data_IF_322194550226
#
_entry.id   IF_322194550226
#
_cell.length_a   1.000
_cell.length_b   1.000
_cell.length_c   1.000
_cell.angle_alpha   90.00
_cell.angle_beta   90.00
_cell.angle_gamma   90.00
#
_symmetry.space_group_name_H-M   'P 1'
#
loop_
_entity.id
_entity.type
_entity.pdbx_description
1 polymer ?
#
# COMPACT_ATOMS: atom_id res chain seq x y z
N UNK A 1 38.55 26.78 -30.24
CA UNK A 1 37.61 27.00 -30.37
C UNK A 1 36.81 25.74 -30.24
N UNK A 2 35.77 25.74 -29.70
CA UNK A 2 34.66 24.04 -29.48
C UNK A 2 33.52 24.32 -30.40
N UNK A 3 33.69 23.19 -31.46
CA UNK A 3 32.51 23.51 -32.23
C UNK A 3 31.43 23.53 -31.70
N UNK A 4 30.42 24.49 -32.13
CA UNK A 4 29.24 24.52 -31.85
C UNK A 4 28.38 23.12 -31.40
N UNK A 5 27.89 23.03 -30.43
CA UNK A 5 26.77 22.22 -30.48
C UNK A 5 25.59 21.81 -30.99
N UNK A 6 25.32 20.31 -31.61
CA UNK A 6 24.37 20.10 -32.35
C UNK A 6 23.18 20.84 -32.04
N UNK A 7 21.66 20.85 -32.56
CA UNK A 7 20.74 21.77 -32.01
C UNK A 7 20.53 20.57 -31.31
N UNK A 8 20.29 19.37 -31.25
CA UNK A 8 20.09 18.31 -30.50
C UNK A 8 20.60 18.36 -28.90
N UNK A 9 22.20 18.62 -28.72
CA UNK A 9 23.08 18.80 -27.83
C UNK A 9 22.76 19.91 -27.15
N UNK A 10 22.19 20.98 -27.53
CA UNK A 10 22.21 22.29 -27.19
C UNK A 10 20.69 21.74 -26.56
N UNK A 11 19.87 21.34 -27.18
CA UNK A 11 18.36 20.73 -26.56
C UNK A 11 18.31 19.91 -25.13
N UNK A 12 19.31 19.05 -25.19
CA UNK A 12 19.34 18.33 -23.98
C UNK A 12 20.24 18.95 -23.37
N UNK A 13 21.29 19.75 -23.23
CA UNK A 13 21.88 20.47 -22.30
C UNK A 13 20.63 21.17 -21.51
N UNK A 14 20.18 22.42 -22.40
CA UNK A 14 18.84 23.26 -22.06
C UNK A 14 17.71 22.36 -21.12
N UNK A 15 17.45 21.33 -21.62
CA UNK A 15 16.44 20.11 -20.87
C UNK A 15 17.05 19.70 -19.20
N UNK A 16 18.19 19.41 -19.15
CA UNK A 16 19.05 18.67 -18.40
C UNK A 16 18.83 20.20 -17.14
N UNK A 17 19.00 21.15 -17.34
CA UNK A 17 19.14 22.17 -16.42
C UNK A 17 17.99 23.13 -16.17
N UNK A 18 17.07 22.79 -16.96
CA UNK A 18 15.83 23.23 -16.64
C UNK A 18 14.81 21.88 -15.85
N UNK A 19 15.03 20.91 -15.54
CA UNK A 19 15.26 19.64 -15.37
C UNK A 19 15.41 19.77 -13.97
N UNK A 20 16.81 20.13 -13.29
CA UNK A 20 17.17 20.11 -12.17
C UNK A 20 16.58 21.45 -11.45
N UNK A 21 16.48 22.62 -11.68
CA UNK A 21 15.85 23.93 -11.64
C UNK A 21 14.32 23.14 -11.12
N UNK A 22 13.77 22.92 -11.71
CA UNK A 22 12.04 22.31 -11.51
C UNK A 22 11.92 21.31 -10.29
N UNK A 23 13.56 20.36 -10.55
CA UNK A 23 13.06 19.43 -9.20
C UNK A 23 14.03 19.75 -8.06
N UNK A 24 14.13 21.06 -7.98
CA UNK A 24 15.05 21.76 -6.60
C UNK A 24 16.24 21.01 -6.04
N UNK A 25 16.80 20.37 -7.46
CA UNK A 25 17.83 19.60 -6.95
C UNK A 25 19.08 20.02 -8.15
N UNK A 26 20.22 20.65 -7.79
CA UNK A 26 20.92 21.48 -8.14
C UNK A 26 22.07 20.18 -8.67
N UNK A 27 22.01 19.18 -7.98
CA UNK A 27 23.22 18.00 -7.82
C UNK A 27 22.76 16.37 -8.65
N UNK A 28 20.83 16.87 -9.02
CA UNK A 28 20.94 15.79 -9.84
C UNK A 28 21.60 15.62 -11.20
N UNK A 29 21.85 14.53 -11.43
CA UNK A 29 22.28 13.92 -12.77
C UNK A 29 21.55 13.89 -13.99
N UNK A 30 21.26 14.88 -14.89
CA UNK A 30 20.63 14.17 -16.32
C UNK A 30 21.42 13.07 -17.09
N UNK A 31 20.66 12.13 -17.12
CA UNK A 31 21.23 11.31 -18.43
C UNK A 31 20.54 11.14 -19.37
N UNK A 32 20.60 10.95 -20.87
CA UNK A 32 20.29 10.87 -21.93
C UNK A 32 20.32 9.26 -22.32
N UNK A 33 19.38 8.37 -22.37
CA UNK A 33 19.70 6.88 -22.84
C UNK A 33 18.33 6.20 -24.15
N UNK A 34 18.24 4.85 -24.72
CA UNK A 34 17.65 4.13 -25.28
C UNK A 34 17.24 2.92 -24.49
N UNK A 35 17.51 3.37 -22.99
CA UNK A 35 16.58 2.24 -22.15
C UNK A 35 15.56 2.82 -21.68
N UNK A 36 14.55 2.22 -20.99
CA UNK A 36 13.53 2.45 -20.56
C UNK A 36 14.03 3.95 -19.24
N UNK A 37 13.58 5.03 -19.51
CA UNK A 37 13.45 5.96 -18.31
C UNK A 37 13.04 5.79 -17.19
N UNK A 38 13.69 6.51 -16.02
CA UNK A 38 13.80 6.32 -14.75
C UNK A 38 14.59 7.23 -13.90
N UNK A 39 14.63 6.91 -12.53
CA UNK A 39 14.86 7.84 -11.50
C UNK A 39 15.60 6.95 -10.80
N UNK A 40 17.19 6.53 -10.22
CA UNK A 40 17.80 5.69 -9.38
C UNK A 40 18.67 7.00 -8.61
N UNK A 41 18.54 7.19 -6.98
CA UNK A 41 19.09 8.38 -6.52
C UNK A 41 19.46 9.21 -7.06
N UNK A 42 20.32 10.23 -7.17
CA UNK A 42 20.54 11.49 -7.88
C UNK A 42 20.93 11.16 -9.33
N UNK A 43 20.60 9.81 -9.85
CA UNK A 43 20.13 10.08 -11.72
C UNK A 43 19.22 9.65 -12.21
N UNK A 44 18.62 10.74 -13.20
CA UNK A 44 18.13 10.73 -13.82
C UNK A 44 17.95 10.42 -15.35
N UNK A 45 17.08 9.56 -15.96
CA UNK A 45 17.79 8.70 -17.15
C UNK A 45 16.13 9.03 -17.88
N UNK A 46 16.55 9.90 -19.23
CA UNK A 46 15.46 10.41 -19.47
C UNK A 46 15.43 10.03 -21.18
N UNK A 47 14.46 10.00 -22.37
CA UNK A 47 14.45 9.32 -23.25
C UNK A 47 15.30 10.26 -24.24
N UNK A 48 16.16 9.22 -24.81
CA UNK A 48 17.37 9.61 -26.16
C UNK A 48 16.22 10.47 -27.14
N UNK A 49 16.93 11.95 -27.57
CA UNK A 49 16.22 12.63 -28.55
C UNK A 49 17.20 12.81 -29.67
N UNK A 50 17.22 11.78 -30.72
CA UNK A 50 18.00 12.10 -32.07
C UNK A 50 18.53 13.61 -32.74
N UNK A 51 19.43 13.42 -33.56
CA UNK A 51 19.87 14.73 -34.31
C UNK A 51 18.37 14.94 -35.18
N UNK A 52 17.27 14.41 -35.46
CA UNK A 52 16.17 14.03 -36.37
C UNK A 52 15.48 15.39 -34.94
N UNK A 53 15.28 15.58 -34.06
CA UNK A 53 14.47 16.33 -33.17
C UNK A 53 13.04 16.58 -33.58
N UNK A 54 12.59 15.27 -33.78
CA UNK A 54 11.04 15.01 -34.09
C UNK A 54 10.14 15.66 -33.07
N UNK A 55 9.48 16.44 -33.51
CA UNK A 55 7.95 17.24 -32.24
C UNK A 55 7.99 15.63 -31.27
N UNK A 56 7.66 14.64 -31.44
CA UNK A 56 7.17 13.33 -31.05
C UNK A 56 8.35 12.88 -29.87
N UNK A 57 9.68 13.11 -30.27
CA UNK A 57 10.94 12.69 -29.39
C UNK A 57 11.19 13.77 -28.24
N UNK A 58 11.16 14.99 -28.95
CA UNK A 58 10.98 16.44 -28.21
C UNK A 58 10.17 16.60 -27.01
N UNK A 59 8.55 16.04 -27.20
CA UNK A 59 7.46 16.03 -26.51
C UNK A 59 7.66 14.80 -25.25
N UNK A 60 8.21 13.85 -25.61
CA UNK A 60 8.37 12.88 -25.03
C UNK A 60 9.49 13.30 -23.82
N UNK A 61 10.46 13.03 -24.68
CA UNK A 61 11.82 13.97 -23.58
C UNK A 61 11.45 14.97 -22.40
N UNK A 62 10.30 16.22 -22.87
CA UNK A 62 10.14 16.78 -22.24
C UNK A 62 9.29 16.11 -21.03
N UNK A 63 8.14 15.85 -21.33
CA UNK A 63 7.12 14.92 -20.72
C UNK A 63 8.18 14.22 -19.48
N UNK A 64 8.75 13.30 -20.08
CA UNK A 64 9.18 12.46 -18.94
C UNK A 64 9.85 13.10 -17.99
N UNK A 65 10.73 14.31 -18.32
CA UNK A 65 11.93 15.23 -17.73
C UNK A 65 10.89 15.67 -16.43
N UNK A 66 9.60 16.64 -17.10
CA UNK A 66 8.73 17.68 -16.36
C UNK A 66 8.30 16.17 -14.98
N UNK A 67 7.76 15.16 -15.35
CA UNK A 67 7.13 14.23 -14.58
C UNK A 67 7.66 13.81 -13.33
N UNK A 68 9.03 13.70 -13.85
CA UNK A 68 9.92 12.85 -12.90
C UNK A 68 10.96 14.36 -12.07
N UNK A 69 11.08 15.24 -12.78
CA UNK A 69 11.67 16.86 -11.92
C UNK A 69 10.18 16.79 -10.70
N UNK A 70 9.08 16.72 -11.14
CA UNK A 70 7.75 16.94 -10.26
C UNK A 70 8.04 16.00 -8.88
N UNK A 71 7.89 14.56 -9.53
CA UNK A 71 8.18 13.61 -8.73
C UNK A 71 9.11 14.00 -7.60
N UNK A 72 10.69 14.25 -7.99
CA UNK A 72 11.32 14.87 -7.12
C UNK A 72 11.23 15.89 -6.33
N UNK A 73 10.76 16.97 -6.73
CA UNK A 73 10.38 17.76 -6.06
C UNK A 73 9.04 17.93 -4.86
N UNK A 74 8.29 16.97 -5.44
CA UNK A 74 6.71 16.73 -4.65
C UNK A 74 6.43 15.67 -3.87
N UNK A 75 7.65 14.83 -3.89
CA UNK A 75 7.28 13.17 -3.11
C UNK A 75 8.36 13.23 -2.11
N UNK A 76 7.89 12.76 -0.81
CA UNK A 76 9.00 12.67 0.32
C UNK A 76 8.81 11.13 0.29
N UNK A 77 10.12 9.99 -0.07
CA UNK A 77 10.06 8.97 -0.50
C UNK A 77 9.97 7.95 0.97
N UNK A 78 10.35 9.19 2.34
CA UNK A 78 10.13 8.24 3.65
C UNK A 78 8.53 8.46 4.06
N UNK A 79 7.54 9.37 3.62
CA UNK A 79 6.12 9.49 4.16
C UNK A 79 5.72 8.69 2.87
N UNK A 80 5.92 8.50 1.28
CA UNK A 80 5.63 7.55 0.71
C UNK A 80 5.47 5.75 1.44
N UNK A 81 6.83 5.36 1.86
CA UNK A 81 6.91 4.17 2.27
C UNK A 81 6.44 3.62 3.20
N UNK A 82 5.75 4.93 4.40
CA UNK A 82 5.39 4.34 5.77
C UNK A 82 3.88 3.88 5.42
N UNK A 83 3.00 4.90 4.50
CA UNK A 83 1.81 4.81 4.00
C UNK A 83 1.89 3.53 2.95
N UNK A 84 2.99 2.95 2.61
CA UNK A 84 2.80 1.67 1.14
C UNK A 84 2.27 0.78 1.70
N UNK A 85 1.15 0.40 0.52
CA UNK A 85 0.32 -1.02 0.84
C UNK A 85 1.10 -2.35 0.76
N UNK A 86 0.78 -3.29 1.24
CA UNK A 86 1.08 -4.52 1.32
C UNK A 86 1.14 -5.65 0.03
N UNK A 87 -0.46 -5.44 -0.27
CA UNK A 87 -0.54 -6.40 -1.83
C UNK A 87 0.05 -5.41 -2.78
N UNK A 88 0.05 -6.42 -3.78
CA UNK A 88 0.38 -5.63 -4.93
C UNK A 88 -0.31 -4.73 -5.81
N UNK A 89 -2.26 -5.22 -5.79
CA UNK A 89 -2.61 -4.19 -6.62
C UNK A 89 -3.13 -2.90 -5.72
N UNK A 90 -3.68 -3.15 -4.31
CA UNK A 90 -3.17 -1.92 -3.49
C UNK A 90 -2.04 -1.08 -3.86
N UNK A 91 -1.02 -1.57 -3.77
CA UNK A 91 0.35 -0.76 -3.83
C UNK A 91 0.31 0.03 -5.36
N UNK A 92 -0.12 -0.78 -6.65
CA UNK A 92 -0.18 -0.36 -7.68
C UNK A 92 -0.93 0.79 -7.81
N UNK A 93 -2.14 0.64 -7.37
CA UNK A 93 -3.15 1.43 -7.23
C UNK A 93 -2.31 3.01 -6.83
N UNK A 94 -1.99 2.98 -5.57
CA UNK A 94 -1.05 3.91 -4.66
C UNK A 94 -0.25 4.28 -5.41
N UNK A 95 0.92 4.19 -6.01
CA UNK A 95 1.87 4.18 -7.03
C UNK A 95 1.07 5.61 -7.85
N UNK A 96 -0.17 4.56 -8.47
CA UNK A 96 -0.17 5.20 -9.42
C UNK A 96 -0.95 6.83 -9.27
N UNK A 97 -1.58 6.60 -8.43
CA UNK A 97 -2.38 7.94 -7.40
C UNK A 97 -1.31 9.01 -7.44
N UNK A 98 -0.15 8.68 -6.36
CA UNK A 98 0.76 9.33 -6.03
C UNK A 98 1.81 10.01 -7.33
N UNK A 99 2.11 9.48 -8.44
CA UNK A 99 2.37 9.97 -9.30
C UNK A 99 1.60 11.04 -10.11
N UNK A 100 0.02 10.61 -10.09
CA UNK A 100 -1.13 11.62 -10.17
C UNK A 100 -1.20 13.18 -10.00
N UNK A 101 -0.89 12.63 -7.94
CA UNK A 101 -0.79 13.61 -7.55
C UNK A 101 0.51 14.65 -7.43
N UNK A 102 1.88 14.16 -7.53
CA UNK A 102 2.44 14.80 -7.98
C UNK A 102 2.59 16.06 -9.45
N UNK A 103 2.68 14.95 -10.73
CA UNK A 103 2.11 15.78 -11.72
C UNK A 103 0.82 17.14 -11.64
N UNK A 104 0.17 16.54 -11.04
CA UNK A 104 -1.26 17.87 -10.84
C UNK A 104 -0.64 18.85 -10.26
N UNK A 105 -0.31 18.84 -9.03
CA UNK A 105 0.49 19.56 -8.01
C UNK A 105 1.15 20.87 -8.74
N UNK A 106 2.52 20.11 -9.82
CA UNK A 106 3.28 20.39 -10.51
C UNK A 106 2.72 21.08 -11.98
N UNK A 107 1.74 20.91 -12.14
CA UNK A 107 1.05 21.35 -13.46
C UNK A 107 0.25 22.50 -12.87
N UNK A 108 -0.13 22.73 -11.75
CA UNK A 108 -0.76 23.83 -10.96
C UNK A 108 -0.03 24.72 -10.45
N UNK A 109 1.23 24.96 -10.56
CA UNK A 109 2.56 25.32 -10.01
C UNK A 109 3.13 25.86 -11.52
N UNK A 110 3.08 25.12 -12.63
CA UNK A 110 4.21 25.29 -13.91
C UNK A 110 2.85 25.23 -15.05
N UNK A 111 2.36 25.40 -15.15
CA UNK A 111 0.88 24.91 -16.51
C UNK A 111 1.66 25.00 -17.25
N UNK A 112 3.19 25.03 -17.84
CA UNK A 112 3.99 24.91 -18.78
C UNK A 112 4.18 23.28 -18.68
N UNK A 113 3.94 22.37 -17.75
CA UNK A 113 4.18 20.96 -17.72
C UNK A 113 3.17 20.30 -18.12
N UNK A 114 2.00 20.85 -18.09
CA UNK A 114 0.72 19.71 -18.16
C UNK A 114 0.29 19.37 -19.57
N UNK A 115 1.28 20.36 -20.38
CA UNK A 115 1.30 19.59 -22.20
C UNK A 115 2.24 18.86 -22.47
N UNK A 116 3.57 18.65 -21.56
CA UNK A 116 4.16 17.79 -22.05
C UNK A 116 3.97 16.59 -20.91
N UNK A 117 3.36 16.36 -20.18
CA UNK A 117 2.90 15.56 -19.42
C UNK A 117 1.93 14.94 -20.39
N UNK A 118 1.09 15.77 -20.64
CA UNK A 118 -0.55 15.09 -21.55
C UNK A 118 0.79 14.07 -22.69
N UNK A 119 1.71 14.85 -23.49
CA UNK A 119 2.27 14.26 -24.37
C UNK A 119 2.70 12.79 -24.22
N UNK A 120 3.31 12.80 -22.90
CA UNK A 120 4.07 11.65 -22.19
C UNK A 120 3.18 10.57 -21.95
N UNK A 121 1.99 10.66 -21.44
CA UNK A 121 0.72 9.91 -21.08
C UNK A 121 0.11 9.35 -22.74
N UNK A 122 0.19 10.56 -23.62
CA UNK A 122 -0.33 9.77 -24.99
C UNK A 122 0.80 9.15 -25.46
N UNK A 123 1.87 9.09 -25.61
CA UNK A 123 2.85 7.93 -26.32
C UNK A 123 2.74 6.88 -25.50
N UNK A 124 2.93 6.94 -24.04
CA UNK A 124 2.72 5.69 -22.85
C UNK A 124 1.50 5.21 -23.35
N UNK A 125 0.44 5.68 -23.61
CA UNK A 125 -1.04 4.87 -23.88
C UNK A 125 -0.58 4.31 -25.02
N UNK A 126 -0.42 5.09 -26.18
CA UNK A 126 -0.22 4.52 -27.08
C UNK A 126 0.67 3.03 -27.08
N UNK A 127 1.79 3.10 -26.73
CA UNK A 127 2.73 2.24 -26.92
C UNK A 127 2.06 0.61 -26.33
N UNK A 128 0.87 0.77 -24.53
CA UNK A 128 0.40 0.04 -24.28
C UNK A 128 -1.30 -0.66 -25.08
N UNK A 129 -0.79 0.37 -26.04
CA UNK A 129 -2.57 -0.43 -26.64
C UNK A 129 -3.78 0.22 -26.22
N UNK A 130 -3.74 1.17 -25.17
CA UNK A 130 -5.07 1.48 -24.50
C UNK A 130 -5.98 1.79 -24.90
N UNK A 131 -5.81 2.31 -26.22
CA UNK A 131 -7.21 2.93 -27.46
C UNK A 131 -7.59 1.42 -27.80
N UNK A 132 -7.34 0.32 -28.05
CA UNK A 132 -8.09 -0.70 -28.24
C UNK A 132 -8.48 -1.56 -27.10
N UNK A 133 -8.59 -1.03 -25.83
CA UNK A 133 -8.84 -2.20 -25.44
C UNK A 133 -10.54 -1.96 -25.09
N UNK A 134 -11.23 -2.70 -25.23
CA UNK A 134 -12.90 -2.60 -24.85
C UNK A 134 -13.65 -3.14 -23.78
N UNK A 135 -13.02 -3.58 -23.14
CA UNK A 135 -13.53 -4.52 -21.72
C UNK A 135 -12.44 -3.98 -20.54
N UNK A 136 -13.33 -3.28 -19.35
CA UNK A 136 -12.52 -3.10 -18.11
C UNK A 136 -11.70 -4.04 -17.41
N UNK A 137 -12.02 -5.76 -17.33
CA UNK A 137 -11.29 -6.36 -16.75
C UNK A 137 -9.32 -6.59 -17.65
N UNK A 138 -9.46 -5.94 -18.78
CA UNK A 138 -7.95 -6.02 -19.97
C UNK A 138 -7.77 -4.88 -19.33
N UNK A 139 -8.33 -3.59 -19.36
CA UNK A 139 -7.83 -1.92 -18.89
C UNK A 139 -7.09 -2.33 -17.16
N UNK A 140 -5.89 -2.00 -17.24
CA UNK A 140 -4.84 -1.54 -15.51
C UNK A 140 -6.20 -0.46 -14.60
N UNK A 141 -6.57 -1.32 -13.42
CA UNK A 141 -7.48 -0.21 -12.51
C UNK A 141 -6.68 0.25 -12.25
N UNK A 142 -5.32 0.81 -11.33
CA UNK A 142 -3.99 1.13 -11.17
C UNK A 142 -4.01 2.52 -12.13
N UNK A 143 -3.68 2.35 -13.22
CA UNK A 143 -3.53 3.48 -14.23
C UNK A 143 -5.05 4.21 -14.31
N UNK A 144 -6.12 3.82 -14.66
CA UNK A 144 -7.35 4.38 -14.40
C UNK A 144 -8.02 5.54 -13.66
N UNK A 145 -7.85 4.76 -11.92
CA UNK A 145 -7.51 5.26 -10.81
C UNK A 145 -6.11 6.76 -11.43
N UNK A 146 -5.68 6.34 -11.72
CA UNK A 146 -3.96 7.85 -11.63
C UNK A 146 -4.69 8.63 -13.12
N UNK A 147 -5.50 8.03 -13.52
CA UNK A 147 -6.21 9.24 -15.00
C UNK A 147 -7.02 9.58 -14.64
N UNK A 148 -7.82 9.25 -13.66
CA UNK A 148 -9.18 9.97 -12.96
C UNK A 148 -8.98 11.10 -12.39
N UNK A 149 -8.03 10.44 -10.91
CA UNK A 149 -7.24 11.48 -10.33
C UNK A 149 -6.79 12.87 -10.91
N UNK A 150 -5.93 12.64 -11.77
CA UNK A 150 -4.98 13.81 -12.66
C UNK A 150 -6.52 14.67 -13.76
N UNK A 151 -7.18 13.88 -13.97
CA UNK A 151 -8.73 14.64 -14.55
C UNK A 151 -9.13 14.96 -13.70
N UNK A 152 -9.35 14.62 -12.60
CA UNK A 152 -10.31 15.84 -11.40
C UNK A 152 -9.31 16.82 -10.77
N UNK A 153 -7.90 16.38 -10.61
CA UNK A 153 -7.24 17.72 -9.95
C UNK A 153 -6.70 18.67 -11.11
N UNK A 154 -6.80 18.71 -12.23
CA UNK A 154 -6.36 19.62 -13.40
C UNK A 154 -7.51 20.16 -14.21
N UNK A 155 -8.97 19.33 -13.83
CA UNK A 155 -9.90 19.95 -15.01
C UNK A 155 -9.79 19.32 -17.05
N UNK A 156 -8.08 18.93 -16.87
CA UNK A 156 -7.76 19.04 -18.21
C UNK A 156 -8.34 17.32 -18.81
N UNK A 157 -8.53 17.21 -20.02
CA UNK A 157 -8.99 16.65 -21.13
C UNK A 157 -7.82 15.53 -21.00
N UNK A 158 -8.15 14.03 -20.68
CA UNK A 158 -6.96 13.19 -21.36
C UNK A 158 -6.92 12.26 -22.80
N UNK A 159 -5.51 12.62 -23.12
CA UNK A 159 -5.42 11.58 -24.33
C UNK A 159 -5.90 10.58 -24.52
N UNK A 160 -6.36 9.96 -26.17
CA UNK A 160 -7.56 9.15 -25.93
C UNK A 160 -7.58 8.03 -25.73
N UNK A 161 -6.52 7.56 -25.60
CA UNK A 161 -6.02 5.92 -25.16
C UNK A 161 -5.97 6.01 -23.50
N UNK A 162 -5.32 7.00 -23.05
CA UNK A 162 -5.80 7.05 -21.63
C UNK A 162 -7.27 7.46 -20.58
N UNK A 163 -7.95 8.13 -21.40
CA UNK A 163 -9.21 8.59 -21.61
C UNK A 163 -9.97 7.15 -21.40
N UNK A 164 -9.59 6.27 -22.65
CA UNK A 164 -10.43 4.92 -22.73
C UNK A 164 -10.28 4.37 -21.38
N UNK A 165 -9.38 4.08 -21.41
CA UNK A 165 -8.75 2.94 -20.11
C UNK A 165 -10.10 4.01 -18.82
N UNK A 166 -9.62 4.61 -17.97
CA UNK A 166 -10.30 5.71 -17.05
C UNK A 166 -11.76 5.46 -17.57
N UNK A 167 -12.29 5.45 -18.47
CA UNK A 167 -13.89 6.03 -18.76
C UNK A 167 -14.51 4.40 -18.54
N UNK A 168 -13.67 3.25 -18.80
CA UNK A 168 -14.22 1.69 -18.61
C UNK A 168 -14.24 1.10 -17.12
N UNK A 169 -13.62 2.44 -16.02
CA UNK A 169 -13.85 2.02 -15.06
C UNK A 169 -14.22 3.57 -14.10
N UNK A 170 -14.26 4.56 -14.94
CA UNK A 170 -15.00 5.71 -14.39
C UNK A 170 -16.52 5.19 -13.21
N UNK A 171 -17.41 4.36 -13.87
CA UNK A 171 -19.00 4.34 -13.13
C UNK A 171 -18.25 3.29 -11.68
N UNK A 172 -17.57 2.84 -11.92
CA UNK A 172 -17.22 2.20 -10.79
C UNK A 172 -16.07 2.50 -9.06
N UNK A 173 -15.14 3.20 -10.34
CA UNK A 173 -14.52 4.35 -8.88
C UNK A 173 -15.56 5.38 -8.27
N UNK A 174 -16.51 5.88 -9.57
CA UNK A 174 -16.88 7.10 -9.11
C UNK A 174 -18.25 6.20 -7.87
N UNK A 175 -19.01 5.39 -8.13
CA UNK A 175 -19.71 4.66 -6.98
C UNK A 175 -18.90 4.13 -5.62
N UNK A 176 -17.87 3.69 -5.79
CA UNK A 176 -17.43 2.89 -4.54
C UNK A 176 -16.67 4.30 -3.61
N UNK A 177 -15.71 4.96 -4.31
CA UNK A 177 -14.74 5.68 -3.98
C UNK A 177 -15.07 7.27 -4.32
N UNK A 178 -16.14 7.54 -4.84
CA UNK A 178 -16.30 9.32 -5.19
C UNK A 178 -16.58 9.96 -4.16
N UNK A 179 -17.38 9.35 -2.63
CA UNK A 179 -17.07 10.24 -1.68
C UNK A 179 -16.00 10.96 -1.03
N UNK A 180 -14.80 9.40 -0.88
CA UNK A 180 -13.89 9.80 -0.85
C UNK A 180 -12.64 11.05 -1.59
N UNK A 181 -13.08 10.64 -2.85
CA UNK A 181 -12.69 11.76 -3.89
C UNK A 181 -12.71 13.07 -3.89
N UNK A 182 -14.12 13.37 -3.15
CA UNK A 182 -14.59 14.74 -2.75
C UNK A 182 -13.56 15.38 -1.48
N UNK A 183 -12.29 14.84 -0.78
CA UNK A 183 -11.79 15.30 -0.35
C UNK A 183 -10.34 15.55 -1.45
N UNK A 184 -10.15 15.09 -2.37
CA UNK A 184 -8.96 15.29 -3.02
C UNK A 184 -8.40 16.55 -3.30
N UNK A 185 -9.10 18.19 -2.80
CA UNK A 185 -8.94 18.96 -3.76
C UNK A 185 -8.14 19.64 -2.18
N UNK A 186 -8.25 19.26 -1.07
CA UNK A 186 -7.83 19.55 0.07
C UNK A 186 -6.77 18.84 0.41
N UNK A 187 -6.39 17.64 0.07
CA UNK A 187 -5.43 16.66 0.08
C UNK A 187 -3.89 16.73 -0.78
N UNK A 188 -4.14 17.46 -1.77
CA UNK A 188 -3.16 17.44 -3.26
C UNK A 188 -2.36 17.86 -3.10
N UNK A 189 -1.82 18.90 -1.89
CA UNK A 189 -0.56 19.64 -1.66
C UNK A 189 0.10 19.11 -0.21
N UNK A 190 -0.96 18.51 0.44
CA UNK A 190 -0.17 17.57 1.62
C UNK A 190 0.26 15.87 1.05
N UNK A 191 1.33 15.71 1.33
CA UNK A 191 1.50 14.05 0.91
C UNK A 191 0.99 13.41 1.93
N UNK A 192 0.83 13.43 3.18
CA UNK A 192 0.47 13.14 4.52
C UNK A 192 -1.45 12.53 4.26
N UNK A 193 -1.82 14.09 3.94
CA UNK A 193 -3.28 13.68 3.75
C UNK A 193 -3.54 12.77 2.58
N UNK A 194 -2.71 13.00 1.29
CA UNK A 194 -3.00 12.66 0.22
C UNK A 194 -2.84 11.12 0.48
N UNK A 195 -1.74 10.51 1.65
CA UNK A 195 -1.80 9.13 1.63
C UNK A 195 -2.38 8.16 2.27
N UNK A 196 -3.21 8.91 3.34
CA UNK A 196 -4.61 8.42 4.05
C UNK A 196 -5.57 8.56 2.85
N UNK A 197 -6.08 9.50 2.22
CA UNK A 197 -7.08 9.32 1.08
C UNK A 197 -6.74 8.69 0.06
N UNK A 198 -5.32 8.06 -0.35
CA UNK A 198 -5.39 7.16 -1.34
C UNK A 198 -5.65 6.11 -0.80
N UNK A 199 -5.04 5.79 0.40
CA UNK A 199 -5.28 4.11 1.04
C UNK A 199 -6.95 3.80 1.48
N UNK A 200 -7.83 5.50 1.71
CA UNK A 200 -9.17 5.28 1.92
C UNK A 200 -9.91 4.81 0.40
N UNK A 201 -9.33 5.16 -0.92
CA UNK A 201 -10.02 4.93 -2.07
C UNK A 201 -10.00 3.70 -2.04
N UNK A 202 -8.62 3.20 -1.94
CA UNK A 202 -7.95 1.84 -2.19
C UNK A 202 -8.99 0.53 -1.11
N UNK A 203 -9.18 1.15 -0.16
CA UNK A 203 -10.23 0.77 0.67
C UNK A 203 -11.83 0.23 0.25
N UNK A 204 -12.03 1.71 0.10
CA UNK A 204 -13.42 1.70 -0.59
C UNK A 204 -13.52 0.75 -2.56
N UNK A 205 -12.68 0.98 -2.89
CA UNK A 205 -12.39 0.19 -4.07
C UNK A 205 -12.04 -1.62 -3.65
N UNK A 206 -12.49 -2.14 -2.66
CA UNK A 206 -12.22 -3.36 -1.98
C UNK A 206 -11.45 -3.63 -2.11
N UNK A 207 -10.04 -3.44 -1.93
CA UNK A 207 -8.63 -3.58 -1.71
C UNK A 207 -8.10 -3.30 -0.08
N UNK A 208 -9.07 -3.36 0.80
CA UNK A 208 -8.43 -3.04 2.02
C UNK A 208 -8.19 -3.97 3.15
N UNK A 209 -8.25 -5.01 2.05
CA UNK A 209 -6.97 -6.35 2.80
C UNK A 209 -5.86 -6.37 2.49
N UNK A 210 -5.57 -5.87 1.13
CA UNK A 210 -3.95 -5.67 0.94
C UNK A 210 -3.31 -4.19 1.37
N UNK A 211 -4.24 -3.45 1.91
CA UNK A 211 -3.55 -2.24 2.72
C UNK A 211 -2.42 -2.51 3.96
N UNK A 212 -2.66 -3.50 4.29
CA UNK A 212 -2.06 -3.65 5.70
C UNK A 212 -1.98 -2.91 6.93
N UNK A 213 -1.39 -2.71 7.48
CA UNK A 213 -1.49 -2.17 9.03
C UNK A 213 -1.51 -0.68 9.04
N UNK A 214 -2.75 0.48 9.25
CA UNK A 214 -2.50 1.66 9.62
C UNK A 214 -1.32 2.51 10.40
N UNK A 215 0.07 2.78 9.60
CA UNK A 215 1.06 3.34 10.23
C UNK A 215 0.77 4.67 11.03
N UNK A 216 -0.48 5.21 11.17
CA UNK A 216 -0.50 6.65 12.43
C UNK A 216 -1.25 5.79 13.65
N UNK A 217 -2.39 4.39 13.85
CA UNK A 217 -1.97 3.73 14.71
C UNK A 217 -1.34 3.35 15.23
N UNK A 218 0.05 3.12 15.47
CA UNK A 218 0.90 2.94 15.96
C UNK A 218 1.87 4.17 16.42
N UNK A 219 1.26 5.29 16.32
CA UNK A 219 2.16 6.62 17.33
C UNK A 219 1.26 7.18 18.48
N UNK A 220 0.06 6.21 18.61
CA UNK A 220 -0.49 7.01 19.85
C UNK A 220 -1.04 6.02 21.13
N UNK A 221 0.42 5.44 21.17
CA UNK A 221 0.56 4.47 22.07
C UNK A 221 1.81 3.85 22.58
N UNK A 222 3.11 4.24 21.44
CA UNK A 222 4.12 4.02 22.10
C UNK A 222 4.67 5.39 23.50
N UNK A 223 3.79 5.32 24.44
CA UNK A 223 4.63 5.73 25.45
C UNK A 223 5.59 4.90 25.60
N UNK A 224 6.88 5.30 25.34
CA UNK A 224 8.34 4.46 25.44
C UNK A 224 7.72 3.74 26.83
N UNK A 225 7.95 2.02 26.97
CA UNK A 225 8.09 1.60 28.13
C UNK A 225 9.47 1.42 28.11
N UNK A 226 10.42 1.95 29.25
CA UNK A 226 11.58 1.99 29.75
C UNK A 226 11.88 0.05 29.21
N UNK A 227 12.71 -0.37 28.74
CA UNK A 227 13.37 -1.52 28.51
C UNK A 227 13.42 -2.33 29.91
N UNK A 228 12.36 -2.83 30.20
CA UNK A 228 11.82 -3.92 31.74
C UNK A 228 12.12 -4.76 31.21
N UNK A 229 12.40 -5.90 31.21
CA UNK A 229 13.03 -7.03 31.39
C UNK A 229 11.61 -7.84 31.59
N UNK A 230 10.94 -8.38 30.48
CA UNK A 230 9.78 -9.20 30.59
C UNK A 230 9.84 -9.91 31.48
N UNK A 231 8.88 -9.36 32.86
CA UNK A 231 8.66 -10.91 33.85
C UNK A 231 8.82 -12.37 33.30
N UNK A 232 9.85 -13.11 33.79
CA UNK A 232 9.79 -14.17 33.69
C UNK A 232 8.82 -15.50 34.15
N UNK A 233 7.76 -14.77 35.15
CA UNK A 233 6.92 -15.46 35.86
C UNK A 233 5.36 -15.24 35.43
N UNK A 234 4.76 -15.70 34.99
CA UNK A 234 2.82 -15.43 34.64
C UNK A 234 2.33 -14.71 35.82
N UNK A 235 1.57 -13.23 35.45
CA UNK A 235 1.02 -12.51 36.60
C UNK A 235 0.88 -13.96 37.33
N UNK A 236 0.39 -13.78 38.93
CA UNK A 236 -0.61 -13.81 39.53
C UNK A 236 -1.64 -14.38 39.35
N UNK A 237 -2.50 -15.62 39.30
CA UNK A 237 -3.83 -15.23 39.38
C UNK A 237 -4.80 -13.97 39.40
N UNK A 238 -5.69 -13.82 38.78
CA UNK A 238 -6.55 -12.76 39.63
C UNK A 238 -7.49 -13.14 40.76
N UNK A 239 -7.00 -12.04 41.26
CA UNK A 239 -8.03 -12.53 42.86
C UNK A 239 -9.60 -13.03 42.56
N UNK A 240 -9.45 -14.29 43.62
CA UNK A 240 -10.94 -14.56 43.38
C UNK A 240 -11.93 -13.44 43.40
N UNK A 241 -13.17 -13.19 42.67
CA UNK A 241 -14.23 -12.45 42.58
C UNK A 241 -14.54 -11.84 43.65
N UNK A 242 -14.88 -10.26 44.18
CA UNK A 242 -15.90 -10.00 45.56
C UNK A 242 -17.10 -10.61 45.62
N UNK A 243 -17.25 -11.79 44.99
CA UNK A 243 -18.32 -12.49 45.61
C UNK A 243 -17.99 -13.06 47.26
N UNK A 244 -19.11 -13.56 48.11
CA UNK A 244 -19.01 -13.95 49.10
C UNK A 244 -17.92 -14.99 49.31
N UNK A 245 -16.39 -15.39 49.90
CA UNK A 245 -16.60 -16.56 49.78
C UNK A 245 -17.04 -17.82 50.42
N UNK A 246 -18.10 -16.95 51.36
CA UNK A 246 -18.79 -18.02 51.85
C UNK A 246 -20.41 -18.07 51.08
N UNK A 247 -20.16 -18.03 49.65
CA UNK A 247 -21.08 -17.95 48.73
C UNK A 247 -21.26 -19.74 48.56
N UNK A 248 -22.58 -20.58 49.05
CA UNK A 248 -22.85 -21.60 48.89
C UNK A 248 -24.44 -21.92 47.81
N UNK A 249 -23.94 -22.18 46.84
CA UNK A 249 -24.95 -22.56 45.81
C UNK A 249 -26.40 -23.34 46.31
N UNK A 250 -27.24 -22.52 46.56
CA UNK A 250 -28.27 -22.57 47.55
C UNK A 250 -29.47 -24.08 46.93
N UNK A 251 -29.06 -24.44 45.64
CA UNK A 251 -29.55 -25.85 44.68
C UNK A 251 -29.27 -25.51 43.33
N UNK A 252 -28.54 -26.90 42.73
CA UNK A 252 -28.39 -27.01 41.37
C UNK A 252 -29.51 -27.86 40.87
N UNK A 253 -30.44 -28.47 40.94
CA UNK A 253 -31.94 -29.44 40.80
C UNK A 253 -32.12 -27.98 39.16
N UNK A 254 -32.33 -27.03 39.39
CA UNK A 254 -33.32 -26.14 38.09
C UNK A 254 -32.09 -25.78 37.24
N UNK A 255 -30.85 -25.82 37.25
CA UNK A 255 -29.54 -25.23 36.25
C UNK A 255 -29.72 -26.43 34.95
N UNK A 256 -29.69 -25.71 33.75
CA UNK A 256 -29.67 -26.64 32.88
C UNK A 256 -28.53 -26.07 31.86
N UNK A 257 -28.03 -27.18 31.44
CA UNK A 257 -26.93 -27.08 30.63
C UNK A 257 -27.03 -27.06 29.14
N UNK A 258 -27.31 -26.37 27.95
CA UNK A 258 -27.37 -26.53 27.06
C UNK A 258 -26.93 -25.97 25.83
N UNK A 259 -26.66 -26.55 24.85
CA UNK A 259 -25.49 -26.04 23.51
C UNK A 259 -26.20 -24.81 23.19
N UNK A 260 -25.66 -24.05 22.83
CA UNK A 260 -26.17 -22.85 21.90
C UNK A 260 -26.74 -22.80 20.40
N UNK A 261 -26.26 -24.06 19.95
CA UNK A 261 -26.33 -24.49 18.35
C UNK A 261 -27.94 -25.00 18.83
N UNK A 262 -28.54 -25.54 20.34
CA UNK A 262 -30.23 -26.57 20.38
C UNK A 262 -30.96 -25.70 21.17
N UNK A 263 -30.14 -23.99 21.65
CA UNK A 263 -31.12 -23.09 21.81
C UNK A 263 -32.61 -22.44 20.75
N UNK A 264 -32.28 -22.63 19.85
CA UNK A 264 -33.03 -22.39 18.42
C UNK A 264 -33.02 -23.36 17.19
N UNK A 265 -34.26 -23.01 16.14
CA UNK A 265 -34.23 -23.68 15.21
C UNK A 265 -33.06 -23.39 13.89
N UNK A 266 -32.64 -24.41 13.22
CA UNK A 266 -31.80 -23.57 12.42
C UNK A 266 -32.55 -22.21 11.17
N UNK A 267 -33.80 -22.44 10.83
CA UNK A 267 -34.04 -21.31 10.26
C UNK A 267 -34.35 -19.77 11.28
N UNK A 268 -34.15 -20.01 12.67
CA UNK A 268 -34.16 -19.02 12.98
C UNK A 268 -32.70 -18.42 13.65
N UNK A 269 -31.70 -19.27 13.34
CA UNK A 269 -30.09 -19.28 13.45
C UNK A 269 -30.46 -18.54 12.23
N UNK A 270 -30.49 -18.91 11.07
CA UNK A 270 -30.37 -17.96 9.69
C UNK A 270 -30.80 -16.25 9.92
N UNK A 271 -32.29 -16.23 10.35
CA UNK A 271 -32.88 -15.18 10.49
C UNK A 271 -31.55 -14.39 12.12
N UNK A 272 -31.11 -15.05 12.86
CA UNK A 272 -30.65 -14.30 13.91
C UNK A 272 -29.40 -13.75 13.55
N UNK A 273 -28.30 -14.57 12.04
CA UNK A 273 -27.37 -14.43 11.97
C UNK A 273 -27.17 -13.16 11.11
N UNK A 274 -27.85 -13.38 9.60
CA UNK A 274 -28.54 -12.25 8.90
C UNK A 274 -28.62 -10.58 9.45
N UNK A 275 -29.49 -11.12 10.68
CA UNK A 275 -29.67 -9.82 11.42
C UNK A 275 -28.67 -9.01 12.06
N UNK A 276 -27.95 -9.80 12.40
CA UNK A 276 -26.41 -9.67 14.04
C UNK A 276 -25.73 -9.25 12.32
N UNK A 277 -25.68 -9.63 11.28
CA UNK A 277 -24.79 -9.23 10.03
C UNK A 277 -24.81 -7.67 9.54
N UNK A 278 -26.54 -7.31 9.61
CA UNK A 278 -26.64 -6.01 9.62
C UNK A 278 -26.23 -5.18 10.83
N UNK A 279 -26.58 -5.47 11.76
CA UNK A 279 -26.01 -4.53 13.14
C UNK A 279 -24.32 -4.60 13.10
N UNK A 280 -23.60 -5.58 12.27
CA UNK A 280 -22.78 -5.23 12.18
C UNK A 280 -21.74 -4.76 11.17
N UNK A 281 -22.60 -3.83 10.40
CA UNK A 281 -22.00 -3.32 9.46
C UNK A 281 -21.63 -2.43 9.20
N UNK A 282 -22.08 -1.16 10.04
CA UNK A 282 -21.02 -0.20 10.74
C UNK A 282 -20.12 -0.37 11.60
N UNK A 283 -20.20 -1.63 12.30
CA UNK A 283 -19.11 -2.01 13.29
C UNK A 283 -17.49 -3.25 12.60
N UNK A 284 -17.77 -3.46 11.18
CA UNK A 284 -17.13 -4.19 10.66
C UNK A 284 -15.61 -4.07 10.71
N UNK A 285 -15.44 -2.38 10.77
CA UNK A 285 -13.99 -1.68 10.28
C UNK A 285 -13.47 -1.84 11.87
N UNK A 286 -14.19 -1.81 13.01
CA UNK A 286 -14.00 -2.04 13.88
C UNK A 286 -13.55 -3.44 14.61
N UNK A 287 -14.71 -4.39 14.55
CA UNK A 287 -14.69 -5.74 14.46
C UNK A 287 -13.12 -6.20 13.62
N UNK A 288 -12.85 -6.03 12.37
CA UNK A 288 -11.58 -6.58 11.85
C UNK A 288 -10.49 -6.12 12.35
N UNK A 289 -10.67 -4.83 13.19
CA UNK A 289 -9.10 -4.48 13.72
C UNK A 289 -8.69 -5.29 15.07
N UNK A 290 -10.28 -5.51 15.94
CA UNK A 290 -10.05 -6.15 17.26
C UNK A 290 -9.56 -7.67 17.07
N UNK A 291 -10.17 -8.12 15.63
CA UNK A 291 -9.88 -9.51 15.15
C UNK A 291 -8.29 -9.60 15.34
N UNK A 292 -7.68 -8.64 14.20
CA UNK A 292 -6.58 -8.56 13.91
C UNK A 292 -5.62 -8.06 15.47
N UNK A 293 -6.43 -7.43 16.10
CA UNK A 293 -5.53 -7.55 17.38
C UNK A 293 -5.36 -8.32 18.36
N UNK A 294 -6.38 -9.29 18.21
CA UNK A 294 -6.39 -10.69 19.04
C UNK A 294 -5.86 -11.63 18.37
N UNK A 295 -5.82 -11.84 16.82
CA UNK A 295 -4.83 -13.03 15.78
C UNK A 295 -3.35 -12.69 16.57
N UNK A 296 -3.08 -11.15 16.51
CA UNK A 296 -1.38 -10.95 16.73
C UNK A 296 -1.08 -11.33 18.08
N UNK A 297 -2.24 -11.21 19.02
CA UNK A 297 -1.65 -11.42 20.35
C UNK A 297 -1.91 -12.93 20.95
N UNK A 298 -2.21 -13.44 19.93
CA UNK A 298 -2.93 -15.22 19.66
C UNK A 298 -1.38 -15.94 18.77
N UNK A 299 -0.86 -15.21 18.03
CA UNK A 299 -0.18 -15.49 17.08
C UNK A 299 1.34 -15.18 17.47
N UNK A 300 1.55 -14.30 18.36
CA UNK A 300 2.28 -14.20 19.02
C UNK A 300 3.39 -15.11 19.87
N UNK A 301 3.91 -16.25 18.91
CA UNK A 301 5.18 -17.24 19.52
C UNK A 301 5.32 -17.66 18.28
N UNK A 302 4.85 -17.87 16.87
CA UNK A 302 5.24 -17.65 15.47
C UNK A 302 6.61 -17.80 15.40
N UNK A 303 7.52 -17.56 16.39
CA UNK A 303 8.91 -17.19 15.66
C UNK A 303 9.63 -18.37 15.07
N UNK A 304 9.56 -18.80 14.06
CA UNK A 304 10.12 -20.23 13.36
C UNK A 304 11.60 -19.83 13.42
N UNK A 305 12.36 -20.51 14.62
CA UNK A 305 13.86 -20.48 14.79
C UNK A 305 14.50 -21.84 13.79
N UNK A 306 15.39 -20.84 13.26
CA UNK A 306 16.03 -21.82 11.98
C UNK A 306 17.35 -22.24 12.93
N UNK A 307 18.35 -23.35 12.55
CA UNK A 307 19.32 -23.97 13.03
C UNK A 307 20.34 -23.52 11.72
N UNK A 308 21.18 -23.18 11.68
CA UNK A 308 22.10 -22.96 10.70
C UNK A 308 23.16 -23.53 10.71
N UNK A 309 24.20 -24.23 9.92
CA UNK A 309 24.92 -24.53 9.91
C UNK A 309 25.42 -26.11 10.41
N UNK A 310 24.31 -26.76 9.74
CA UNK A 310 24.34 -27.89 10.11
C UNK A 310 24.99 -29.37 9.16
N UNK A 311 25.31 -30.09 9.50
CA UNK A 311 26.33 -31.36 8.50
C UNK A 311 24.97 -31.93 7.82
N UNK A 312 23.89 -31.79 8.19
CA UNK A 312 22.56 -32.55 7.63
C UNK A 312 21.44 -31.51 7.67
N UNK A 313 20.49 -31.85 6.32
CA UNK A 313 19.07 -31.00 6.76
C UNK A 313 18.53 -30.37 5.14
N UNK A 314 18.03 -29.23 5.31
CA UNK A 314 17.35 -28.60 4.04
C UNK A 314 18.79 -27.21 3.83
N UNK A 315 19.13 -27.50 2.21
CA UNK A 315 20.10 -27.08 1.94
C UNK A 315 20.01 -24.79 1.97
N UNK A 316 20.62 -24.47 2.76
CA UNK A 316 20.60 -22.64 2.66
C UNK A 316 20.96 -22.17 1.29
N UNK A 317 19.93 -21.55 0.66
CA UNK A 317 20.16 -21.24 -0.98
C UNK A 317 20.76 -19.57 -0.66
N UNK A 318 20.72 -19.40 0.74
CA UNK A 318 21.57 -18.16 0.72
C UNK A 318 22.69 -18.09 0.57
N UNK A 319 23.46 -19.49 0.89
CA UNK A 319 24.99 -19.51 1.77
C UNK A 319 25.17 -20.58 0.40
N UNK A 320 24.64 -20.72 -0.61
CA UNK A 320 25.04 -21.39 -1.94
C UNK A 320 26.38 -20.62 -2.50
N UNK A 321 26.41 -19.68 -2.88
CA UNK A 321 27.64 -18.95 -3.14
C UNK A 321 28.59 -19.18 -2.62
N UNK A 322 28.63 -19.21 -1.22
CA UNK A 322 29.77 -19.94 -0.31
C UNK A 322 30.67 -20.82 -0.84
N UNK A 323 29.18 -21.64 -0.96
CA UNK A 323 29.78 -23.50 -1.14
C UNK A 323 31.11 -23.95 -2.26
N UNK A 324 29.99 -22.29 -3.69
CA UNK A 324 31.11 -22.80 -4.92
C UNK A 324 31.94 -21.83 -4.50
N UNK A 325 32.25 -20.94 -3.92
CA UNK A 325 33.70 -19.97 -3.95
C UNK A 325 34.54 -20.71 -2.92
N UNK A 326 33.95 -21.32 -1.89
CA UNK A 326 35.02 -22.42 -1.09
C UNK A 326 34.51 -23.86 -0.84
N UNK A 327 34.90 -25.02 -1.26
CA UNK A 327 34.20 -25.87 -1.40
C UNK A 327 34.75 -26.65 0.22
N UNK A 328 35.51 -26.05 0.69
CA UNK A 328 35.96 -26.66 2.44
C UNK A 328 35.47 -26.16 3.25
N UNK A 329 34.15 -25.63 3.52
CA UNK A 329 33.20 -25.35 4.29
C UNK A 329 31.96 -26.23 4.22
N UNK A 330 31.90 -27.64 5.07
CA UNK A 330 31.15 -28.31 4.65
C UNK A 330 30.06 -27.92 5.57
N UNK A 331 29.26 -26.92 6.21
CA UNK A 331 28.18 -26.68 7.10
C UNK A 331 27.40 -25.43 5.85
N UNK A 332 26.31 -25.64 5.35
CA UNK A 332 25.58 -25.19 4.86
C UNK A 332 24.25 -25.59 4.66
N UNK A 333 23.80 -26.71 5.57
CA UNK A 333 22.30 -27.15 5.82
C UNK A 333 21.49 -26.05 7.01
N UNK A 334 20.55 -26.14 7.12
CA UNK A 334 19.38 -25.59 7.81
C UNK A 334 18.55 -26.35 8.02
N UNK A 335 17.99 -26.39 9.32
CA UNK A 335 16.17 -27.42 10.12
C UNK A 335 15.61 -26.47 11.00
N UNK A 336 14.50 -26.22 10.50
CA UNK A 336 13.63 -25.69 10.94
C UNK A 336 13.30 -26.53 12.51
N UNK A 337 13.33 -25.48 13.85
CA UNK A 337 13.27 -26.29 15.20
C UNK A 337 11.80 -26.34 15.40
N UNK A 338 11.16 -27.57 15.19
CA UNK A 338 10.16 -28.15 16.00
C UNK A 338 9.17 -26.87 17.25
N UNK A 339 8.50 -26.50 17.15
CA UNK A 339 7.92 -25.12 18.28
C UNK A 339 6.53 -26.24 18.77
N UNK A 340 6.66 -26.37 19.59
CA UNK A 340 5.68 -27.32 20.52
C UNK A 340 4.42 -26.15 20.30
N UNK A 341 2.94 -26.43 19.83
CA UNK A 341 1.92 -24.92 19.70
C UNK A 341 1.19 -26.11 20.65
N UNK A 342 1.02 -24.50 21.77
CA UNK A 342 -0.25 -24.56 22.64
C UNK A 342 -1.52 -24.03 22.01
N UNK A 343 -2.63 -25.06 21.91
CA UNK A 343 -3.73 -24.57 21.55
C UNK A 343 -4.65 -23.47 22.21
N UNK A 344 -4.36 -22.32 21.91
CA UNK A 344 -5.15 -21.07 22.37
C UNK A 344 -7.09 -21.06 22.88
N UNK A 345 -7.27 -21.63 23.90
CA UNK A 345 -9.00 -21.45 23.90
C UNK A 345 -9.21 -20.41 24.51
N UNK A 346 -10.15 -19.39 23.57
CA UNK A 346 -10.86 -18.42 24.03
C UNK A 346 -12.11 -18.54 24.67
N UNK A 347 -12.51 -18.01 26.09
CA UNK A 347 -13.76 -19.01 26.64
C UNK A 347 -14.68 -17.61 27.55
N UNK A 348 -15.61 -16.79 26.68
CA UNK A 348 -16.34 -15.37 26.74
C UNK A 348 -17.49 -16.27 27.33
N UNK A 349 -17.82 -15.58 28.62
CA UNK A 349 -18.68 -15.61 29.81
C UNK A 349 -20.06 -14.56 29.89
N UNK A 350 -20.82 -14.43 29.59
CA UNK A 350 -21.99 -13.46 28.90
C UNK A 350 -23.13 -13.98 30.34
N UNK A 351 -23.45 -12.74 31.59
CA UNK A 351 -24.64 -12.58 32.45
C UNK A 351 -25.52 -12.50 31.85
N UNK A 352 -26.41 -13.29 31.99
CA UNK A 352 -27.97 -13.26 31.96
C UNK A 352 -28.94 -12.67 33.13
N UNK A 353 -28.33 -12.48 34.03
CA UNK A 353 -28.91 -12.13 35.30
C UNK A 353 -29.20 -11.18 34.90
N UNK A 354 -30.76 -10.94 36.18
CA UNK A 354 -31.60 -10.04 36.06
C UNK A 354 -31.55 -8.41 36.61
N UNK A 355 -29.84 -8.41 37.13
CA UNK A 355 -28.88 -7.61 37.64
C UNK A 355 -28.28 -6.58 36.26
N UNK A 356 -28.55 -7.20 35.22
CA UNK A 356 -28.07 -6.37 34.17
C UNK A 356 -29.00 -5.83 33.42
#
# INVERSE_FOLDING_TARGET
>A
MTQPDSPAESFKKALAEATRVMADDPDMVVSFSVDPPGMAGETMRLPQVSRRMTKAEVMLARGTADAFALRRRYHDDRTHSRYNPQGQMARDIYDALETARCEAVGARMMPGTAGNIDAKIAAEADRRGYAQIEDASAAPLAAAAGFLLRHLATGRPLPAGADNVMRLWRSHIETEAGATLAGLETALTDQTAFAKLARQVIADLGYGDQLGDDPDMEQGDEAELPEGEAPLEPPPPAPHSDADPNYTVYATEFDEEIKAEDLAEPAELERLRAYLDQQLEPLKGAVSRLANKLQRRLQAQQNRSWLFDLEEGILDAGRLARVVANPTTPLSFKWEKDTEFRDTVVTLLLDNSGSM
#
